data_IF_961653374809
#
_entry.id   IF_961653374809
#
_cell.length_a   1.000
_cell.length_b   1.000
_cell.length_c   1.000
_cell.angle_alpha   90.00
_cell.angle_beta   90.00
_cell.angle_gamma   90.00
#
_symmetry.space_group_name_H-M   'P 1'
#
loop_
_entity.id
_entity.type
_entity.pdbx_description
1 polymer ?
#
# COMPACT_ATOMS: atom_id res chain seq x y z
N UNK A 1 16.49 50.66 28.89
CA UNK A 1 16.00 50.03 27.24
C UNK A 1 15.61 48.78 27.41
N UNK A 2 14.25 48.53 27.72
CA UNK A 2 14.14 47.10 27.79
C UNK A 2 13.92 46.63 26.54
N UNK A 3 14.78 45.33 26.12
CA UNK A 3 14.13 44.61 24.94
C UNK A 3 13.73 43.72 25.22
N UNK A 4 12.33 43.62 24.42
CA UNK A 4 11.52 42.23 24.88
C UNK A 4 12.07 41.28 24.03
N UNK A 5 12.72 40.63 24.37
CA UNK A 5 12.80 38.58 23.64
C UNK A 5 11.67 38.51 22.89
N UNK A 6 11.34 37.98 21.67
CA UNK A 6 10.07 37.49 21.08
C UNK A 6 10.18 35.93 21.03
N UNK A 7 8.64 35.98 21.33
CA UNK A 7 7.94 34.13 21.65
C UNK A 7 8.68 33.51 20.58
N UNK A 8 9.30 33.56 19.59
CA UNK A 8 10.04 32.81 18.52
C UNK A 8 11.45 32.71 18.88
N UNK A 9 11.87 32.97 19.93
CA UNK A 9 13.26 32.59 20.50
C UNK A 9 13.31 31.87 21.55
N UNK A 10 11.60 31.32 22.21
CA UNK A 10 11.40 30.31 23.50
C UNK A 10 11.68 28.68 22.83
N UNK A 11 11.14 29.16 22.00
CA UNK A 11 10.60 27.66 21.12
C UNK A 11 11.63 27.05 20.38
N UNK A 12 13.05 27.73 20.12
CA UNK A 12 13.92 26.91 19.73
C UNK A 12 15.19 26.27 20.04
N UNK A 13 15.14 27.21 21.58
CA UNK A 13 16.00 26.25 23.07
C UNK A 13 15.82 25.50 23.70
N UNK A 14 14.28 24.92 23.42
CA UNK A 14 14.06 23.60 24.17
C UNK A 14 13.87 22.42 23.05
N UNK A 15 14.33 22.64 22.17
CA UNK A 15 14.06 21.34 21.46
C UNK A 15 16.03 20.69 20.77
N UNK A 16 16.73 21.43 21.22
CA UNK A 16 18.06 20.89 20.98
C UNK A 16 18.62 19.80 22.80
N UNK A 17 18.33 20.23 23.54
CA UNK A 17 18.71 19.29 24.58
C UNK A 17 18.44 17.39 24.99
N UNK A 18 17.50 17.54 24.08
CA UNK A 18 17.01 15.90 23.99
C UNK A 18 17.65 15.04 23.32
N UNK A 19 18.73 15.30 22.74
CA UNK A 19 19.16 13.97 21.61
C UNK A 19 20.65 13.60 21.80
N UNK A 20 21.13 13.48 23.32
CA UNK A 20 22.36 13.35 23.84
C UNK A 20 22.35 12.38 25.52
N UNK A 21 21.32 11.86 25.36
CA UNK A 21 21.05 10.66 26.58
C UNK A 21 20.67 9.10 27.25
N UNK A 22 21.10 8.49 25.28
CA UNK A 22 20.93 7.20 25.04
C UNK A 22 22.23 6.14 25.29
N UNK A 23 23.50 6.70 26.15
CA UNK A 23 24.29 6.04 25.98
C UNK A 23 25.16 6.22 27.42
N UNK A 24 24.77 5.58 28.32
CA UNK A 24 25.09 4.85 29.55
C UNK A 24 24.32 4.86 30.53
N UNK A 25 23.75 3.50 30.91
CA UNK A 25 23.28 2.65 32.71
C UNK A 25 22.89 1.57 32.14
N UNK A 26 23.45 1.17 31.98
CA UNK A 26 23.62 -1.00 32.47
C UNK A 26 23.87 -0.29 34.03
N UNK A 27 22.71 -0.65 35.09
CA UNK A 27 22.70 -0.21 36.18
C UNK A 27 21.22 0.13 37.09
N UNK A 28 20.31 -0.96 37.97
CA UNK A 28 19.74 -1.02 38.55
C UNK A 28 17.78 -0.64 37.72
N UNK A 29 17.01 -1.58 37.46
CA UNK A 29 15.52 -1.43 36.92
C UNK A 29 14.94 -0.04 38.21
N UNK A 30 14.20 0.75 37.39
CA UNK A 30 13.46 1.48 38.13
C UNK A 30 12.41 1.04 38.92
N UNK A 31 11.79 1.32 40.34
CA UNK A 31 10.79 0.96 41.06
C UNK A 31 9.26 1.79 40.03
N UNK A 32 9.59 1.61 38.88
CA UNK A 32 7.74 2.10 38.46
C UNK A 32 7.62 1.05 37.25
N UNK A 33 6.33 1.14 36.73
CA UNK A 33 5.80 0.27 35.83
C UNK A 33 6.38 1.23 34.25
N UNK A 34 6.79 2.19 34.31
CA UNK A 34 7.55 2.49 32.61
C UNK A 34 8.42 3.47 33.02
N UNK A 35 9.56 2.61 31.96
CA UNK A 35 11.00 4.33 31.59
C UNK A 35 10.47 5.02 31.65
N UNK A 36 10.46 6.28 32.18
CA UNK A 36 10.38 7.78 31.73
C UNK A 36 11.09 8.04 30.93
N UNK A 37 10.35 8.77 29.78
CA UNK A 37 10.60 8.88 28.62
C UNK A 37 9.57 9.20 27.73
N UNK A 38 9.35 10.35 26.23
CA UNK A 38 8.78 10.13 25.18
C UNK A 38 8.70 9.07 24.25
N UNK A 39 7.36 8.55 23.97
CA UNK A 39 7.72 7.33 23.18
C UNK A 39 6.66 7.42 21.90
N UNK A 40 6.91 7.05 20.73
CA UNK A 40 6.30 7.47 19.83
C UNK A 40 6.22 6.11 18.57
N UNK A 41 4.63 5.90 18.37
CA UNK A 41 3.92 4.42 17.46
C UNK A 41 3.45 5.32 16.28
N UNK A 42 3.34 4.22 15.38
CA UNK A 42 2.23 4.43 14.30
C UNK A 42 1.12 3.09 14.25
N UNK A 43 0.08 3.47 13.72
CA UNK A 43 -1.15 2.58 13.83
C UNK A 43 -1.47 2.98 11.73
N UNK A 44 -1.95 1.88 11.21
CA UNK A 44 -3.08 2.29 10.19
C UNK A 44 -4.35 2.64 10.57
N UNK A 45 -5.13 3.67 9.93
CA UNK A 45 -6.56 3.94 10.20
C UNK A 45 -7.12 4.14 8.56
N UNK A 46 -7.65 5.45 8.37
CA UNK A 46 -8.19 5.58 7.21
C UNK A 46 -6.89 6.32 6.12
N UNK A 47 -6.18 6.85 7.37
CA UNK A 47 -4.36 6.93 6.84
C UNK A 47 -4.06 6.72 8.17
N UNK A 48 -2.55 7.30 8.01
CA UNK A 48 -1.47 7.26 9.01
C UNK A 48 -1.67 8.05 10.27
N UNK A 49 -2.10 7.64 11.26
CA UNK A 49 -2.36 7.69 12.74
C UNK A 49 -0.89 7.82 13.77
N UNK A 50 0.06 8.81 14.02
CA UNK A 50 0.94 8.66 14.69
C UNK A 50 0.28 8.68 16.29
N UNK A 51 0.54 8.17 17.19
CA UNK A 51 0.44 8.49 18.77
C UNK A 51 1.90 8.29 19.42
N UNK A 52 2.08 9.68 20.26
CA UNK A 52 3.13 10.69 20.94
C UNK A 52 2.95 10.27 22.31
N UNK A 53 3.52 9.53 23.08
CA UNK A 53 3.02 9.63 24.53
C UNK A 53 4.17 9.43 25.08
N UNK A 54 4.64 10.67 26.52
CA UNK A 54 5.46 10.90 27.51
C UNK A 54 4.92 9.70 29.02
N UNK A 55 5.92 9.42 29.42
CA UNK A 55 5.60 8.89 30.91
C UNK A 55 6.56 8.89 31.87
N UNK A 56 6.14 9.12 33.15
CA UNK A 56 7.24 9.25 34.20
C UNK A 56 7.04 7.48 34.94
N UNK A 57 7.23 7.39 36.01
CA UNK A 57 7.94 5.87 36.01
C UNK A 57 6.74 4.89 36.02
N UNK A 58 5.42 5.76 36.90
CA UNK A 58 4.20 5.43 37.26
C UNK A 58 3.11 5.30 36.29
N UNK A 59 3.23 6.69 35.67
CA UNK A 59 1.71 7.18 34.71
C UNK A 59 2.47 7.53 33.23
N UNK A 60 1.20 8.02 32.43
CA UNK A 60 1.24 9.02 31.00
C UNK A 60 1.35 10.29 31.81
N UNK A 61 1.91 11.10 31.17
CA UNK A 61 1.68 12.06 31.40
C UNK A 61 1.51 13.14 30.02
N UNK A 62 1.73 13.17 29.50
CA UNK A 62 0.78 13.59 27.91
C UNK A 62 0.99 12.61 26.94
N UNK A 63 -0.10 12.60 26.07
CA UNK A 63 -0.32 12.02 24.79
C UNK A 63 -0.78 13.37 23.64
N UNK A 64 0.06 13.14 22.76
CA UNK A 64 -0.14 13.86 21.33
C UNK A 64 -0.43 12.81 19.92
N UNK A 65 -1.32 13.39 19.40
CA UNK A 65 -1.77 12.58 18.68
C UNK A 65 -2.09 13.45 17.18
N UNK A 66 -1.47 12.91 16.05
CA UNK A 66 -1.35 13.24 14.92
C UNK A 66 -2.35 11.92 13.95
N UNK A 67 -3.40 12.39 13.73
CA UNK A 67 -4.10 12.22 12.89
C UNK A 67 -4.92 13.29 11.54
N UNK A 68 -4.09 13.83 11.12
CA UNK A 68 -4.05 14.70 10.57
C UNK A 68 -4.18 13.98 8.75
N UNK A 69 -4.23 12.50 8.76
CA UNK A 69 -4.63 12.27 7.68
C UNK A 69 -6.02 11.45 7.39
N UNK A 70 -6.67 11.47 9.35
CA UNK A 70 -7.86 10.81 9.06
C UNK A 70 -8.95 12.11 8.24
N UNK A 71 -9.95 11.26 8.04
CA UNK A 71 -11.01 12.16 7.49
C UNK A 71 -11.58 13.41 8.51
N UNK A 72 -10.92 14.35 7.49
CA UNK A 72 -11.48 15.25 7.81
C UNK A 72 -13.19 15.35 8.89
N UNK A 73 -13.35 16.29 9.90
CA UNK A 73 -14.90 16.55 10.41
C UNK A 73 -15.47 15.13 11.24
N UNK A 74 -14.92 14.31 11.15
CA UNK A 74 -14.77 12.71 11.71
C UNK A 74 -13.46 12.54 12.33
N UNK A 75 -12.55 11.80 11.77
CA UNK A 75 -11.45 11.25 12.33
C UNK A 75 -10.64 12.23 12.82
N UNK A 76 -10.51 13.61 12.22
CA UNK A 76 -9.55 14.46 12.86
C UNK A 76 -10.51 15.57 13.91
N UNK A 77 -11.56 15.37 14.03
CA UNK A 77 -12.54 15.87 14.87
C UNK A 77 -12.55 14.63 16.31
N UNK A 78 -12.28 13.53 16.05
CA UNK A 78 -12.07 12.71 17.32
C UNK A 78 -10.89 12.96 18.22
N UNK A 79 -10.29 13.66 17.57
CA UNK A 79 -8.45 14.13 18.24
C UNK A 79 -8.45 14.37 19.60
N UNK A 80 -8.87 15.68 20.12
CA UNK A 80 -9.32 15.74 21.09
C UNK A 80 -9.90 15.17 22.50
N UNK A 81 -11.27 14.55 22.24
CA UNK A 81 -11.73 13.61 23.07
C UNK A 81 -10.90 11.59 23.14
N UNK A 82 -10.02 11.49 22.06
CA UNK A 82 -8.97 10.61 21.90
C UNK A 82 -8.29 10.61 23.00
N UNK A 83 -7.53 11.97 22.81
CA UNK A 83 -6.83 12.06 23.81
C UNK A 83 -6.61 12.31 25.03
N UNK A 84 -8.13 12.63 25.46
CA UNK A 84 -8.68 12.82 26.66
C UNK A 84 -9.02 11.41 27.80
N UNK A 85 -9.52 10.42 26.15
CA UNK A 85 -9.61 9.18 27.05
C UNK A 85 -8.76 8.19 27.18
N UNK A 86 -7.43 8.30 26.53
CA UNK A 86 -6.25 7.47 26.97
C UNK A 86 -5.60 8.75 28.00
N UNK A 87 -5.69 9.51 28.17
CA UNK A 87 -4.93 9.85 29.56
C UNK A 87 -5.83 10.06 30.96
N UNK A 88 -6.92 9.74 30.80
CA UNK A 88 -7.85 8.80 31.43
C UNK A 88 -7.73 7.86 32.05
N UNK A 89 -7.69 7.14 30.84
CA UNK A 89 -7.73 5.75 31.20
C UNK A 89 -6.70 4.78 31.37
N UNK A 90 -5.29 5.88 31.60
CA UNK A 90 -4.04 5.39 31.46
C UNK A 90 -3.55 3.93 31.14
N UNK A 91 -4.19 3.69 29.92
CA UNK A 91 -4.04 2.23 28.97
C UNK A 91 -4.11 2.85 27.43
N UNK A 92 -4.05 1.75 26.91
CA UNK A 92 -4.39 2.02 25.16
C UNK A 92 -5.62 1.72 24.84
N UNK A 93 -6.53 0.30 26.15
CA UNK A 93 -7.98 0.57 25.57
C UNK A 93 -8.42 1.63 25.77
N UNK A 94 -9.49 2.06 24.77
CA UNK A 94 -10.48 3.34 25.51
C UNK A 94 -11.57 3.46 24.48
N UNK A 95 -12.53 3.94 25.18
CA UNK A 95 -13.59 4.20 24.46
C UNK A 95 -13.77 4.51 23.28
N UNK A 96 -13.95 4.31 22.18
CA UNK A 96 -14.46 4.82 21.05
C UNK A 96 -14.81 6.06 20.55
N UNK A 97 -14.87 7.10 19.72
CA UNK A 97 -15.48 8.16 19.18
C UNK A 97 -16.58 7.60 18.25
N UNK A 98 -18.29 7.87 18.55
CA UNK A 98 -18.93 6.73 17.72
C UNK A 98 -18.77 8.07 16.53
N UNK A 99 -19.15 7.56 15.26
CA UNK A 99 -18.86 7.54 13.65
C UNK A 99 -17.22 7.58 13.44
N UNK A 100 -15.91 8.02 14.43
CA UNK A 100 -15.15 7.80 13.71
C UNK A 100 -13.81 6.36 14.62
N UNK A 101 -15.13 5.19 14.42
CA UNK A 101 -14.36 3.74 14.57
C UNK A 101 -13.46 3.57 14.23
N UNK A 102 -12.72 4.27 12.85
CA UNK A 102 -11.11 3.20 12.36
C UNK A 102 -9.89 3.74 13.03
N UNK A 103 -10.39 5.27 13.32
CA UNK A 103 -9.61 6.19 13.75
C UNK A 103 -9.42 5.92 15.42
N UNK A 104 -10.35 5.67 15.89
CA UNK A 104 -10.49 5.24 17.66
C UNK A 104 -9.25 3.96 17.88
N UNK A 105 -9.50 2.95 16.78
CA UNK A 105 -8.82 1.90 16.71
C UNK A 105 -7.42 2.01 16.54
N UNK A 106 -6.80 2.59 15.54
CA UNK A 106 -5.60 3.09 15.13
C UNK A 106 -4.79 3.66 16.40
N UNK A 107 -6.05 4.81 16.61
CA UNK A 107 -5.29 5.68 18.26
C UNK A 107 -4.84 4.39 19.43
N UNK A 108 -5.69 3.85 19.52
CA UNK A 108 -5.38 2.20 20.76
C UNK A 108 -4.14 1.32 19.83
N UNK A 109 -4.23 1.15 19.03
CA UNK A 109 -2.98 0.12 18.54
C UNK A 109 -1.77 0.93 18.29
N UNK A 110 -1.68 2.17 17.94
CA UNK A 110 -0.34 2.92 18.12
C UNK A 110 0.06 3.19 19.69
N UNK A 111 -0.94 3.45 20.47
CA UNK A 111 -0.87 4.03 21.97
C UNK A 111 -0.40 2.58 22.76
N UNK A 112 -0.86 1.13 22.56
CA UNK A 112 -0.70 0.06 22.81
C UNK A 112 0.94 -0.35 22.74
N UNK A 113 1.26 0.24 21.78
CA UNK A 113 2.58 0.40 21.03
C UNK A 113 3.57 1.05 21.99
N UNK A 114 3.12 2.33 22.11
CA UNK A 114 3.94 3.51 23.11
C UNK A 114 4.08 3.04 24.68
N UNK A 115 3.05 2.13 24.82
CA UNK A 115 3.12 1.35 26.58
C UNK A 115 4.15 0.09 26.81
N UNK A 116 4.23 -0.50 25.88
CA UNK A 116 4.86 -1.68 25.00
C UNK A 116 6.18 -1.04 25.64
N UNK A 117 6.41 -0.31 24.46
CA UNK A 117 7.86 0.26 24.26
C UNK A 117 8.31 0.92 25.43
N UNK A 118 7.59 1.61 26.50
CA UNK A 118 7.52 2.45 28.04
C UNK A 118 7.79 1.43 29.27
N UNK A 119 7.68 0.38 28.93
CA UNK A 119 7.54 -0.82 29.78
C UNK A 119 8.65 -1.53 29.24
N UNK A 120 9.36 -1.60 28.06
CA UNK A 120 10.57 -2.14 27.52
C UNK A 120 10.09 -3.64 26.99
N UNK A 121 9.06 -3.53 26.53
CA UNK A 121 8.11 -5.39 26.14
C UNK A 121 8.68 -5.16 24.82
N UNK A 122 8.75 -4.38 24.00
CA UNK A 122 9.25 -4.07 22.33
C UNK A 122 10.51 -3.17 22.20
N UNK A 123 11.28 -3.25 21.40
CA UNK A 123 12.41 -1.86 21.42
C UNK A 123 11.31 -0.36 20.85
N UNK A 124 12.53 0.66 21.15
CA UNK A 124 12.08 1.86 20.56
C UNK A 124 11.82 1.87 19.45
N UNK A 125 10.78 2.16 18.99
CA UNK A 125 10.63 2.67 17.30
C UNK A 125 10.89 4.15 17.13
N UNK A 126 12.00 4.27 16.49
CA UNK A 126 12.71 5.45 16.55
C UNK A 126 11.56 6.00 14.73
N UNK A 127 10.86 6.91 15.16
CA UNK A 127 10.48 7.13 14.08
C UNK A 127 11.31 8.43 13.61
N UNK A 128 11.77 8.34 13.11
CA UNK A 128 12.52 9.61 12.56
C UNK A 128 11.48 10.41 11.44
N UNK A 129 11.41 11.39 12.61
CA UNK A 129 10.92 12.64 11.74
C UNK A 129 12.32 12.95 10.52
N UNK A 130 12.24 12.28 9.01
CA UNK A 130 13.29 12.42 8.23
C UNK A 130 11.95 13.98 7.73
N UNK A 131 12.81 15.12 8.23
CA UNK A 131 11.64 15.88 7.51
C UNK A 131 12.14 15.96 5.78
N UNK A 132 10.79 15.79 5.48
CA UNK A 132 10.77 15.49 3.90
C UNK A 132 11.56 17.29 3.76
N UNK A 133 12.76 16.96 2.88
CA UNK A 133 13.27 18.51 2.41
C UNK A 133 12.62 19.48 1.75
N UNK A 134 12.91 20.18 2.57
CA UNK A 134 11.95 21.53 2.34
C UNK A 134 11.37 21.46 1.06
N UNK A 135 9.62 21.59 1.27
CA UNK A 135 8.65 21.48 0.26
C UNK A 135 9.47 23.24 -0.61
N UNK A 136 9.66 22.29 -1.90
CA UNK A 136 10.30 23.20 -3.22
C UNK A 136 9.33 23.48 -4.24
N UNK A 137 7.93 23.22 -3.83
CA UNK A 137 7.07 22.92 -4.40
C UNK A 137 7.07 22.07 -6.14
N UNK A 138 8.08 21.14 -6.22
CA UNK A 138 8.83 20.46 -7.11
C UNK A 138 8.05 19.12 -7.07
N UNK A 139 7.00 18.48 -7.32
CA UNK A 139 6.33 16.92 -7.47
C UNK A 139 7.25 15.97 -8.00
N UNK A 140 8.80 16.52 -8.36
CA UNK A 140 10.12 15.33 -8.43
C UNK A 140 10.26 15.25 -7.52
N UNK A 141 10.83 16.45 -6.55
CA UNK A 141 11.27 16.24 -5.58
C UNK A 141 13.08 16.19 -5.60
N UNK A 142 13.85 16.41 -5.20
CA UNK A 142 15.23 16.13 -4.95
C UNK A 142 15.93 14.69 -5.02
N UNK A 143 16.99 14.12 -5.97
CA UNK A 143 17.60 12.56 -6.15
C UNK A 143 18.11 12.86 -4.75
N UNK A 144 17.87 11.30 -3.85
CA UNK A 144 19.01 11.28 -2.62
C UNK A 144 20.20 11.33 -2.81
N UNK A 145 21.21 11.61 -2.03
CA UNK A 145 22.52 11.57 -2.18
C UNK A 145 22.67 10.32 -1.11
N UNK A 146 23.64 9.41 -1.57
CA UNK A 146 23.63 8.51 -0.68
C UNK A 146 24.76 8.26 -0.87
N UNK A 147 25.86 8.37 0.27
CA UNK A 147 27.21 8.20 0.31
C UNK A 147 27.61 5.93 -0.14
N UNK A 148 28.67 5.99 -0.50
CA UNK A 148 29.05 4.41 -0.53
C UNK A 148 28.95 3.99 0.91
N UNK A 149 29.81 4.35 1.48
CA UNK A 149 29.84 3.76 2.93
C UNK A 149 28.40 3.04 3.69
N UNK A 150 27.59 3.97 3.08
CA UNK A 150 25.87 3.79 3.79
C UNK A 150 25.13 2.39 2.76
N UNK A 151 26.01 2.30 2.27
CA UNK A 151 25.57 1.10 1.51
C UNK A 151 25.74 -0.35 2.05
N UNK A 152 24.91 -1.00 2.92
CA UNK A 152 25.43 -2.30 3.65
C UNK A 152 25.40 -3.06 3.11
N UNK A 153 24.70 -3.77 1.85
CA UNK A 153 25.10 -4.89 1.20
C UNK A 153 24.64 -4.26 -0.24
N UNK A 154 25.39 -5.80 -1.61
CA UNK A 154 25.24 -5.42 -2.37
C UNK A 154 24.44 -6.59 -2.77
N UNK A 155 23.45 -6.77 -3.76
CA UNK A 155 22.70 -8.07 -4.59
C UNK A 155 23.29 -8.35 -5.80
N UNK A 156 23.36 -9.38 -6.54
CA UNK A 156 23.54 -9.20 -7.91
C UNK A 156 22.29 -10.32 -8.36
N UNK A 157 21.78 -9.74 -9.65
CA UNK A 157 20.87 -10.36 -10.30
C UNK A 157 20.67 -10.01 -11.81
N UNK A 158 19.99 -10.91 -12.52
CA UNK A 158 19.69 -10.88 -13.84
C UNK A 158 18.92 -9.72 -14.36
N UNK A 159 17.66 -9.64 -13.44
CA UNK A 159 16.64 -9.29 -13.37
C UNK A 159 16.30 -8.76 -12.14
N UNK A 160 15.76 -7.35 -11.74
CA UNK A 160 15.45 -7.18 -10.56
C UNK A 160 14.18 -6.00 -11.11
N UNK A 161 13.22 -6.51 -10.08
CA UNK A 161 11.74 -6.12 -10.50
C UNK A 161 11.36 -4.85 -9.77
N UNK A 162 11.26 -3.93 -9.40
CA UNK A 162 10.34 -3.12 -8.31
C UNK A 162 9.25 -2.99 -8.52
N UNK A 163 8.61 -3.19 -6.95
CA UNK A 163 7.16 -3.29 -6.95
C UNK A 163 6.38 -4.80 -7.18
N UNK A 164 5.97 -5.78 -6.05
CA UNK A 164 5.50 -6.43 -6.31
C UNK A 164 4.05 -6.46 -6.29
N UNK A 165 3.57 -5.68 -6.75
CA UNK A 165 2.49 -5.49 -7.09
C UNK A 165 1.69 -6.57 -8.24
N UNK A 166 0.25 -5.74 -9.12
CA UNK A 166 -0.38 -6.98 -10.12
C UNK A 166 1.06 -6.74 -11.27
N UNK A 167 1.37 -6.19 -11.71
CA UNK A 167 2.63 -5.72 -12.86
C UNK A 167 3.29 -6.52 -12.55
N UNK A 168 4.03 -6.42 -10.98
CA UNK A 168 5.65 -6.86 -10.56
C UNK A 168 5.44 -8.18 -10.23
N UNK A 169 4.87 -8.83 -9.66
CA UNK A 169 4.10 -10.63 -9.04
C UNK A 169 4.65 -11.32 -10.51
N UNK A 170 3.72 -11.01 -11.61
CA UNK A 170 3.55 -11.16 -12.98
C UNK A 170 5.00 -11.33 -13.56
N UNK A 171 5.79 -10.17 -13.40
CA UNK A 171 7.03 -10.05 -14.05
C UNK A 171 8.42 -10.99 -13.66
N UNK A 172 7.82 -11.07 -12.32
CA UNK A 172 9.02 -11.67 -11.50
C UNK A 172 8.95 -13.08 -11.91
N UNK A 173 7.59 -13.54 -12.30
CA UNK A 173 7.04 -15.00 -12.59
C UNK A 173 7.47 -15.57 -14.03
N UNK A 174 7.09 -14.54 -14.85
CA UNK A 174 7.63 -14.49 -16.20
C UNK A 174 9.18 -14.55 -16.70
N UNK A 175 9.92 -13.73 -15.96
CA UNK A 175 11.17 -13.57 -15.95
C UNK A 175 11.76 -14.76 -15.46
N UNK A 176 11.35 -15.71 -14.41
CA UNK A 176 12.21 -16.46 -13.62
C UNK A 176 11.77 -17.93 -14.24
N UNK A 177 10.59 -18.29 -15.01
CA UNK A 177 9.72 -19.49 -15.95
C UNK A 177 11.02 -19.10 -17.19
N UNK A 178 11.40 -17.98 -17.50
CA UNK A 178 12.31 -17.52 -18.75
C UNK A 178 13.87 -18.31 -18.30
N UNK A 179 14.05 -18.73 -16.85
CA UNK A 179 15.10 -19.06 -16.40
C UNK A 179 16.23 -17.74 -15.46
N UNK A 180 15.87 -16.86 -15.96
CA UNK A 180 16.64 -15.54 -15.31
C UNK A 180 16.53 -15.66 -13.90
N UNK A 181 17.97 -14.69 -13.29
CA UNK A 181 18.17 -15.02 -12.18
C UNK A 181 16.84 -13.89 -11.97
N UNK A 182 15.88 -13.98 -10.55
CA UNK A 182 14.67 -12.59 -10.52
C UNK A 182 15.29 -12.72 -9.05
N UNK A 183 15.17 -11.23 -8.93
CA UNK A 183 14.85 -10.59 -7.32
C UNK A 183 13.93 -9.95 -7.75
N UNK A 184 12.69 -9.91 -6.58
CA UNK A 184 11.35 -8.99 -6.48
C UNK A 184 11.90 -7.79 -5.14
N UNK A 185 11.36 -7.01 -5.43
CA UNK A 185 11.70 -5.55 -3.80
C UNK A 185 10.07 -5.23 -4.07
N UNK A 186 9.70 -4.94 -3.03
CA UNK A 186 8.76 -4.10 -2.65
C UNK A 186 8.79 -3.57 -1.24
N UNK A 187 8.21 -2.07 -0.66
CA UNK A 187 8.39 -1.66 0.24
C UNK A 187 7.14 -2.15 1.64
N UNK A 188 6.40 -2.98 1.04
CA UNK A 188 5.50 -3.88 1.81
C UNK A 188 5.85 -5.17 2.39
N UNK A 189 5.52 -5.47 3.33
CA UNK A 189 5.63 -6.91 3.97
C UNK A 189 5.51 -8.27 3.17
N UNK A 190 4.48 -7.88 1.86
CA UNK A 190 4.08 -8.85 1.66
C UNK A 190 3.47 -8.80 -0.31
N UNK A 191 3.70 -9.33 -1.08
CA UNK A 191 2.98 -9.16 -2.63
C UNK A 191 1.53 -8.09 -2.50
N UNK A 192 1.45 -7.47 -2.92
CA UNK A 192 0.45 -6.77 -2.77
C UNK A 192 -0.53 -6.19 -4.17
N UNK A 193 -2.05 -5.94 -4.16
CA UNK A 193 -2.18 -5.41 -5.25
C UNK A 193 -2.96 -6.24 -6.50
N UNK A 194 -2.84 -7.60 -6.30
CA UNK A 194 -3.18 -8.47 -7.36
C UNK A 194 -5.06 -8.75 -6.90
N UNK A 195 -5.91 -7.83 -7.92
CA UNK A 195 -7.40 -8.16 -7.52
C UNK A 195 -7.85 -9.43 -7.97
N UNK A 196 -8.34 -10.05 -7.19
CA UNK A 196 -9.18 -11.34 -7.39
C UNK A 196 -9.88 -11.38 -8.74
N UNK A 197 -10.63 -10.33 -9.67
CA UNK A 197 -11.15 -10.44 -10.66
C UNK A 197 -10.03 -9.24 -11.66
N UNK A 198 -10.30 -10.18 -12.41
CA UNK A 198 -9.31 -9.82 -13.78
C UNK A 198 -9.86 -9.78 -15.33
N UNK A 199 -9.58 -9.15 -15.74
CA UNK A 199 -10.13 -8.47 -17.32
C UNK A 199 -9.22 -9.33 -18.53
N UNK A 200 -9.59 -10.40 -19.36
CA UNK A 200 -9.36 -10.23 -20.82
C UNK A 200 -10.31 -10.26 -21.70
N UNK A 201 -9.67 -10.45 -22.95
CA UNK A 201 -10.55 -10.82 -24.65
C UNK A 201 -9.59 -12.55 -24.83
N UNK A 202 -10.59 -12.71 -25.54
CA UNK A 202 -10.06 -14.14 -26.18
C UNK A 202 -9.70 -15.03 -25.50
N UNK A 203 -9.51 -15.07 -24.14
CA UNK A 203 -9.13 -16.55 -23.19
C UNK A 203 -9.83 -17.59 -24.03
N UNK A 204 -9.45 -18.48 -23.14
CA UNK A 204 -9.70 -19.77 -23.71
C UNK A 204 -11.29 -20.48 -22.97
N UNK A 205 -11.34 -19.51 -21.67
CA UNK A 205 -12.75 -19.38 -20.64
C UNK A 205 -13.55 -19.03 -21.56
N UNK A 206 -13.42 -17.59 -22.17
CA UNK A 206 -14.25 -17.03 -23.00
C UNK A 206 -14.85 -17.65 -24.21
N UNK A 207 -13.68 -18.28 -25.02
CA UNK A 207 -13.95 -19.06 -26.08
C UNK A 207 -15.09 -20.55 -25.37
N UNK A 208 -14.77 -20.93 -24.43
CA UNK A 208 -15.59 -22.00 -23.89
C UNK A 208 -17.25 -21.70 -23.56
N UNK A 209 -17.28 -20.54 -23.27
CA UNK A 209 -18.91 -19.64 -23.11
C UNK A 209 -19.11 -19.29 -24.04
N UNK A 210 -18.68 -19.24 -25.04
CA UNK A 210 -18.99 -18.61 -26.49
C UNK A 210 -19.54 -17.08 -26.47
N UNK A 211 -18.26 -16.49 -25.22
CA UNK A 211 -18.35 -15.15 -25.20
C UNK A 211 -17.39 -14.46 -26.57
N UNK A 212 -17.80 -13.45 -27.25
CA UNK A 212 -16.78 -13.37 -28.51
C UNK A 212 -17.33 -11.48 -28.06
N UNK A 213 -16.32 -11.40 -27.69
CA UNK A 213 -16.00 -9.54 -27.69
C UNK A 213 -15.32 -8.80 -28.71
N UNK A 214 -15.87 -7.74 -29.53
CA UNK A 214 -15.20 -6.55 -30.74
C UNK A 214 -14.34 -5.80 -30.33
N UNK A 215 -13.11 -6.02 -30.12
CA UNK A 215 -12.28 -5.22 -29.54
C UNK A 215 -12.10 -3.61 -29.98
N UNK A 216 -12.47 -3.31 -31.06
CA UNK A 216 -12.45 -1.89 -31.86
C UNK A 216 -13.65 -1.64 -31.01
N UNK A 217 -14.97 -2.05 -30.78
CA UNK A 217 -15.89 -1.80 -29.74
C UNK A 217 -15.46 -1.06 -28.33
N UNK A 218 -14.76 -2.48 -27.99
CA UNK A 218 -14.00 -2.14 -26.66
C UNK A 218 -12.87 -0.70 -26.85
N UNK A 219 -11.88 -0.65 -27.85
CA UNK A 219 -11.57 0.57 -27.82
C UNK A 219 -12.16 1.48 -27.84
N UNK A 220 -12.83 1.30 -28.37
CA UNK A 220 -13.69 2.83 -28.52
C UNK A 220 -14.30 3.11 -27.44
N UNK A 221 -14.91 2.14 -26.34
CA UNK A 221 -15.65 2.31 -25.14
C UNK A 221 -14.82 2.79 -24.13
N UNK A 222 -13.38 2.39 -24.26
CA UNK A 222 -12.33 2.77 -23.19
C UNK A 222 -11.92 4.06 -23.46
N UNK A 223 -11.82 4.48 -24.94
CA UNK A 223 -11.43 5.36 -25.23
C UNK A 223 -12.39 6.88 -24.99
N UNK A 224 -13.98 6.64 -24.99
CA UNK A 224 -14.93 7.57 -24.67
C UNK A 224 -14.77 7.34 -23.07
N UNK A 225 -14.77 5.94 -21.89
CA UNK A 225 -14.90 6.47 -20.48
C UNK A 225 -13.91 7.03 -20.43
N UNK A 226 -12.39 7.06 -20.95
CA UNK A 226 -11.15 7.66 -20.23
C UNK A 226 -11.29 9.64 -20.87
N UNK A 227 -12.39 9.45 -21.69
CA UNK A 227 -12.54 11.70 -22.16
C UNK A 227 -11.36 11.41 -23.26
N UNK A 228 -11.06 10.46 -23.50
CA UNK A 228 -10.53 10.38 -24.86
C UNK A 228 -8.57 10.57 -24.48
N UNK A 229 -8.60 10.38 -22.94
CA UNK A 229 -7.27 10.82 -22.35
C UNK A 229 -6.72 9.13 -22.34
N UNK A 230 -6.02 9.00 -22.78
CA UNK A 230 -6.00 7.09 -23.30
C UNK A 230 -4.92 6.90 -24.70
N UNK A 231 -4.25 6.10 -23.95
CA UNK A 231 -3.01 5.24 -24.91
C UNK A 231 -3.76 4.19 -25.67
N UNK A 232 -4.28 4.39 -26.77
CA UNK A 232 -4.86 3.74 -27.55
C UNK A 232 -4.06 2.15 -27.52
N UNK A 233 -2.77 2.38 -28.60
CA UNK A 233 -1.68 1.02 -28.55
C UNK A 233 -1.71 0.26 -27.13
N UNK A 234 -1.78 1.00 -26.34
CA UNK A 234 -1.28 -0.50 -25.11
C UNK A 234 -3.11 -0.92 -24.67
N UNK A 235 -4.12 0.17 -24.69
CA UNK A 235 -5.38 -0.52 -24.64
C UNK A 235 -5.53 -1.65 -25.87
N UNK A 236 -5.13 -1.54 -27.09
CA UNK A 236 -4.73 -2.40 -28.00
C UNK A 236 -3.99 -3.71 -27.43
N UNK A 237 -2.82 -3.32 -27.15
CA UNK A 237 -1.96 -4.49 -26.93
C UNK A 237 -2.52 -5.30 -25.41
N UNK A 238 -3.65 -4.73 -24.92
CA UNK A 238 -3.96 -5.47 -23.56
C UNK A 238 -5.61 -6.07 -24.31
N UNK A 239 -5.95 -5.78 -25.48
CA UNK A 239 -6.89 -6.23 -26.00
C UNK A 239 -6.40 -7.64 -26.80
N UNK A 240 -5.35 -7.77 -27.28
CA UNK A 240 -4.44 -8.57 -27.92
C UNK A 240 -3.70 -9.96 -27.37
N UNK A 241 -3.23 -9.54 -25.83
CA UNK A 241 -2.75 -10.24 -25.22
C UNK A 241 -3.30 -10.80 -24.07
N UNK A 242 -4.26 -10.20 -23.10
CA UNK A 242 -4.91 -10.24 -21.90
C UNK A 242 -5.48 -11.75 -21.67
N UNK A 243 -5.99 -12.30 -23.41
CA UNK A 243 -6.05 -13.95 -23.13
C UNK A 243 -5.31 -14.82 -22.95
N UNK A 244 -4.14 -14.48 -23.53
CA UNK A 244 -2.92 -15.50 -23.16
C UNK A 244 -2.54 -15.15 -21.74
N UNK A 245 -2.49 -13.99 -21.13
CA UNK A 245 -2.22 -13.94 -19.45
C UNK A 245 -3.24 -14.69 -18.49
N UNK A 246 -4.47 -14.59 -19.55
CA UNK A 246 -5.67 -15.21 -18.31
C UNK A 246 -5.06 -17.01 -18.36
N UNK A 247 -4.94 -16.77 -19.60
CA UNK A 247 -4.49 -18.67 -20.03
C UNK A 247 -3.54 -19.19 -19.14
N UNK A 248 -2.67 -18.67 -18.71
CA UNK A 248 -1.50 -18.90 -17.81
C UNK A 248 -2.15 -18.51 -16.44
N UNK A 249 -2.59 -17.86 -15.83
CA UNK A 249 -3.21 -17.36 -14.86
C UNK A 249 -3.86 -19.06 -14.16
N UNK A 250 -5.32 -19.63 -15.31
CA UNK A 250 -6.16 -20.40 -14.88
C UNK A 250 -5.27 -21.72 -15.00
N UNK A 251 -3.69 -22.16 -15.82
CA UNK A 251 -3.20 -22.67 -15.51
C UNK A 251 -2.25 -22.85 -14.08
N UNK A 252 -2.03 -22.30 -13.55
CA UNK A 252 -1.18 -22.01 -12.47
C UNK A 252 -2.50 -22.04 -11.09
N UNK A 253 -3.53 -21.90 -11.28
CA UNK A 253 -4.77 -22.09 -10.60
C UNK A 253 -5.10 -23.36 -10.73
N UNK A 254 -4.99 -24.35 -11.65
CA UNK A 254 -5.46 -25.56 -11.72
C UNK A 254 -4.83 -26.87 -11.25
N UNK A 255 -3.45 -26.33 -11.21
CA UNK A 255 -2.32 -27.02 -10.63
C UNK A 255 -2.52 -26.96 -8.88
N UNK A 256 -3.28 -26.17 -8.02
CA UNK A 256 -4.02 -26.14 -6.85
C UNK A 256 -5.36 -26.87 -6.72
N UNK A 257 -6.41 -26.98 -7.75
CA UNK A 257 -7.65 -27.31 -7.65
C UNK A 257 -8.50 -26.20 -8.10
N UNK A 258 -7.44 -25.09 -8.11
CA UNK A 258 -8.90 -23.62 -8.01
C UNK A 258 -9.17 -23.39 -9.66
N UNK A 259 -10.59 -23.40 -9.49
CA UNK A 259 -10.92 -23.10 -10.67
C UNK A 259 -10.92 -21.50 -11.11
N UNK A 260 -11.03 -21.63 -12.51
CA UNK A 260 -10.66 -19.99 -12.89
C UNK A 260 -12.49 -19.68 -13.54
N UNK A 261 -13.27 -18.84 -12.70
CA UNK A 261 -14.79 -18.57 -13.47
C UNK A 261 -14.64 -17.26 -14.23
N UNK A 262 -15.25 -17.48 -15.29
CA UNK A 262 -15.52 -16.04 -16.60
C UNK A 262 -16.96 -15.92 -15.97
N UNK A 263 -17.07 -14.22 -15.60
CA UNK A 263 -17.98 -13.11 -15.92
C UNK A 263 -19.11 -13.43 -16.77
N UNK A 264 -19.88 -13.49 -17.02
CA UNK A 264 -21.28 -13.61 -18.48
C UNK A 264 -21.12 -12.17 -19.41
N UNK A 265 -20.99 -11.26 -18.00
CA UNK A 265 -21.54 -9.76 -18.36
C UNK A 265 -22.44 -9.91 -17.96
N UNK A 266 -23.54 -8.29 -17.80
CA UNK A 266 -24.49 -7.52 -17.62
C UNK A 266 -25.37 -7.48 -19.22
N UNK A 267 -26.46 -7.93 -19.41
CA UNK A 267 -27.18 -8.47 -20.09
C UNK A 267 -28.09 -7.09 -20.64
N UNK A 268 -28.46 -6.73 -19.55
CA UNK A 268 -29.22 -5.16 -19.17
C UNK A 268 -28.53 -3.97 -18.60
N UNK A 269 -27.67 -4.07 -19.76
CA UNK A 269 -27.24 -2.36 -19.51
C UNK A 269 -27.44 -1.24 -19.91
N UNK A 270 -28.22 -0.28 -18.64
CA UNK A 270 -28.92 1.15 -19.43
C UNK A 270 -28.31 1.86 -18.93
N UNK A 271 -26.72 1.64 -18.87
CA UNK A 271 -25.71 2.66 -18.62
C UNK A 271 -25.36 3.01 -19.53
N UNK A 272 -24.77 4.36 -19.58
CA UNK A 272 -23.71 5.26 -20.85
C UNK A 272 -22.85 4.56 -21.53
N UNK A 273 -22.31 3.50 -20.90
CA UNK A 273 -21.25 2.38 -21.17
C UNK A 273 -21.35 1.07 -21.38
N UNK A 274 -21.39 0.38 -22.42
CA UNK A 274 -21.56 -1.15 -22.58
C UNK A 274 -20.69 -1.93 -21.18
N UNK A 275 -20.77 -2.28 -20.89
CA UNK A 275 -20.27 -3.72 -19.86
C UNK A 275 -20.05 -4.88 -21.00
N UNK A 276 -18.72 -4.92 -20.81
CA UNK A 276 -18.12 -6.06 -22.04
C UNK A 276 -17.96 -7.68 -20.60
N UNK A 277 -18.01 -8.23 -20.84
CA UNK A 277 -18.02 -9.47 -20.02
C UNK A 277 -16.49 -10.22 -20.56
N UNK A 278 -15.78 -9.24 -19.40
CA UNK A 278 -13.87 -9.41 -19.47
C UNK A 278 -13.54 -9.81 -18.32
N UNK A 279 -14.76 -10.16 -17.32
CA UNK A 279 -14.30 -10.37 -16.14
C UNK A 279 -14.12 -12.72 -15.76
N UNK A 280 -12.41 -12.15 -15.22
CA UNK A 280 -12.48 -13.78 -14.98
C UNK A 280 -11.65 -13.82 -13.59
N UNK A 281 -12.86 -14.27 -12.28
CA UNK A 281 -12.67 -14.69 -10.84
C UNK A 281 -12.03 -15.97 -10.79
N UNK A 282 -10.57 -16.14 -9.88
CA UNK A 282 -10.54 -17.41 -9.29
C UNK A 282 -11.80 -17.62 -8.02
N UNK A 283 -12.55 -18.82 -8.23
CA UNK A 283 -12.82 -19.74 -6.75
C UNK A 283 -11.62 -20.09 -5.37
N UNK A 284 -11.14 -18.62 -5.19
CA UNK A 284 -10.40 -18.99 -4.07
C UNK A 284 -11.21 -19.62 -2.72
N UNK A 285 -10.44 -20.75 -2.33
CA UNK A 285 -10.63 -21.35 -1.04
C UNK A 285 -11.19 -20.17 0.43
N UNK A 286 -12.27 -20.56 0.73
CA UNK A 286 -12.54 -19.32 1.65
C UNK A 286 -12.88 -20.49 3.30
N UNK A 287 -11.44 -19.19 4.28
CA UNK A 287 -11.80 -20.37 5.68
C UNK A 287 -13.48 -19.76 6.29
N UNK A 288 -14.05 -20.80 6.17
CA UNK A 288 -15.07 -20.85 7.13
C UNK A 288 -15.07 -20.07 8.54
N UNK A 289 -14.03 -20.42 9.04
CA UNK A 289 -14.06 -19.45 10.37
C UNK A 289 -14.14 -18.11 10.42
N UNK A 290 -13.16 -17.35 9.88
CA UNK A 290 -12.35 -15.82 9.00
C UNK A 290 -13.29 -14.95 8.06
N UNK A 291 -13.90 -16.11 7.12
CA UNK A 291 -14.43 -15.27 6.11
C UNK A 291 -13.44 -15.04 5.18
N UNK A 292 -12.14 -15.05 4.98
CA UNK A 292 -11.15 -15.19 4.21
C UNK A 292 -10.69 -15.74 3.21
N UNK A 293 -9.88 -15.32 2.22
CA UNK A 293 -9.36 -16.41 1.49
C UNK A 293 -8.18 -17.12 2.10
N UNK A 294 -8.16 -18.07 2.03
CA UNK A 294 -7.17 -19.00 2.50
C UNK A 294 -5.63 -18.69 1.95
N UNK A 295 -6.11 -18.50 0.85
CA UNK A 295 -4.65 -18.24 0.03
C UNK A 295 -5.44 -16.93 -1.20
N UNK A 296 -4.19 -16.10 -1.81
CA UNK A 296 -4.90 -15.17 -2.73
C UNK A 296 -4.09 -15.99 -4.06
N UNK A 297 -4.79 -14.72 -4.84
CA UNK A 297 -3.90 -14.93 -6.09
C UNK A 297 -2.58 -14.34 -6.30
N UNK A 298 -1.80 -13.28 -5.56
CA UNK A 298 -0.94 -13.04 -5.52
C UNK A 298 -0.25 -14.12 -4.94
N UNK A 299 -0.46 -14.61 -3.96
CA UNK A 299 0.39 -15.75 -2.94
C UNK A 299 0.46 -16.82 -4.16
N UNK A 300 -0.78 -17.18 -4.86
CA UNK A 300 -0.37 -18.18 -6.06
C UNK A 300 0.79 -17.85 -6.80
N UNK A 301 0.58 -16.85 -7.19
CA UNK A 301 1.47 -16.13 -8.68
C UNK A 301 3.35 -15.95 -7.92
N UNK A 302 3.26 -15.68 -6.51
CA UNK A 302 4.31 -15.57 -5.57
C UNK A 302 4.80 -16.96 -5.15
N UNK A 303 4.47 -17.79 -5.02
CA UNK A 303 4.93 -19.13 -5.12
C UNK A 303 5.19 -20.12 -6.03
N UNK A 304 4.69 -19.83 -7.07
CA UNK A 304 5.14 -20.55 -8.31
C UNK A 304 6.68 -19.59 -8.71
N UNK A 305 6.54 -18.40 -8.90
CA UNK A 305 7.87 -17.71 -9.17
C UNK A 305 9.08 -17.51 -8.34
N UNK A 306 8.66 -18.28 -6.97
CA UNK A 306 9.43 -18.98 -5.58
C UNK A 306 10.19 -20.31 -6.13
N UNK A 307 9.23 -21.11 -6.46
CA UNK A 307 9.53 -22.71 -6.90
C UNK A 307 10.68 -22.56 -8.68
N UNK A 308 10.15 -21.40 -9.07
CA UNK A 308 11.12 -20.93 -10.19
C UNK A 308 12.84 -20.10 -9.96
N UNK A 309 12.82 -20.45 -8.71
CA UNK A 309 14.19 -19.76 -8.36
C UNK A 309 14.32 -17.92 -8.15
N UNK A 310 13.12 -17.63 -8.33
CA UNK A 310 12.67 -16.26 -7.78
C UNK A 310 13.22 -15.86 -6.45
N UNK A 311 13.14 -14.75 -5.61
CA UNK A 311 13.76 -14.43 -4.61
C UNK A 311 12.83 -12.94 -4.83
N UNK A 312 12.22 -12.61 -3.20
CA UNK A 312 11.78 -11.89 -2.39
C UNK A 312 12.28 -11.03 -1.67
N UNK A 313 12.60 -9.57 -1.50
CA UNK A 313 13.08 -8.69 -0.60
C UNK A 313 11.99 -8.09 -0.45
N UNK A 314 11.11 -8.02 0.77
CA UNK A 314 10.27 -7.12 1.00
C UNK A 314 10.28 -6.44 2.15
N UNK A 315 9.47 -5.47 2.53
CA UNK A 315 10.14 -4.03 3.88
C UNK A 315 11.56 -3.51 2.88
N UNK A 316 11.09 -3.33 1.52
CA UNK A 316 12.33 -2.95 0.69
C UNK A 316 12.02 -1.99 -0.28
N UNK A 317 12.44 -0.59 0.28
CA UNK A 317 11.49 0.33 -0.57
C UNK A 317 12.74 1.10 -1.95
N UNK A 318 12.39 0.89 -2.84
CA UNK A 318 13.70 1.33 -4.56
C UNK A 318 13.69 3.19 -3.71
N UNK A 319 14.61 4.00 -3.67
CA UNK A 319 15.28 5.44 -2.83
C UNK A 319 15.67 6.17 -4.41
N UNK A 320 16.76 5.54 -4.91
CA UNK A 320 17.32 5.52 -6.54
C UNK A 320 17.66 4.48 -7.00
N UNK A 321 17.88 4.99 -9.08
CA UNK A 321 18.07 4.40 -9.71
C UNK A 321 19.56 4.86 -10.02
N UNK A 322 20.09 3.55 -10.51
CA UNK A 322 22.29 3.75 -10.97
C UNK A 322 21.91 3.45 -12.15
N UNK A 323 22.35 4.36 -13.01
CA UNK A 323 22.83 4.74 -14.67
C UNK A 323 24.09 4.48 -14.83
N UNK A 324 24.63 3.77 -15.38
CA UNK A 324 25.82 3.48 -16.38
C UNK A 324 25.77 3.82 -17.99
N UNK A 325 26.32 5.16 -18.24
CA UNK A 325 26.44 4.95 -19.50
C UNK A 325 24.51 5.43 -19.98
N UNK A 326 24.12 5.90 -19.92
CA UNK A 326 22.65 6.01 -20.38
C UNK A 326 21.65 5.23 -20.03
N UNK A 327 22.25 3.94 -19.62
CA UNK A 327 21.08 2.53 -19.06
C UNK A 327 21.32 2.86 -17.68
N UNK A 328 20.01 1.99 -16.99
CA UNK A 328 19.81 1.74 -15.53
C UNK A 328 20.62 0.32 -15.29
N UNK A 329 21.16 0.35 -14.34
CA UNK A 329 21.97 -0.76 -14.00
C UNK A 329 21.96 -2.01 -12.65
N UNK A 330 20.72 -0.69 -11.93
CA UNK A 330 20.60 -1.20 -10.89
C UNK A 330 19.72 -0.57 -9.93
N UNK A 331 19.41 -0.40 -8.34
CA UNK A 331 18.90 0.13 -7.58
C UNK A 331 19.42 0.19 -6.49
N UNK A 332 19.25 1.25 -5.68
CA UNK A 332 19.57 1.10 -4.38
C UNK A 332 18.22 1.31 -3.72
N UNK A 333 17.80 0.50 -2.48
CA UNK A 333 16.53 0.54 -2.00
C UNK A 333 16.87 0.65 -0.15
N UNK A 334 15.81 1.03 0.63
CA UNK A 334 16.11 0.95 1.91
C UNK A 334 15.60 -0.07 2.77
N UNK A 335 15.78 -1.07 3.26
CA UNK A 335 15.01 -2.38 3.90
C UNK A 335 14.64 -1.91 4.98
N UNK A 336 13.76 -2.30 5.38
CA UNK A 336 13.13 -2.89 6.80
C UNK A 336 14.06 -2.10 7.38
N UNK A 337 15.35 -1.86 7.90
CA UNK A 337 16.27 -1.39 9.31
C UNK A 337 16.50 -0.37 8.97
N UNK A 338 16.30 0.63 7.85
CA UNK A 338 16.15 2.08 7.31
C UNK A 338 17.59 2.29 6.64
N UNK A 339 18.34 1.04 6.51
CA UNK A 339 19.94 0.75 5.52
C UNK A 339 19.77 0.80 3.86
N UNK A 340 20.55 1.19 3.53
CA UNK A 340 20.41 1.24 2.11
C UNK A 340 21.48 0.06 1.78
N UNK A 341 20.84 -0.97 1.02
CA UNK A 341 21.49 -2.00 -0.05
C UNK A 341 21.16 -1.78 -1.59
N UNK A 342 22.14 -2.31 -2.28
CA UNK A 342 22.22 -2.15 -3.55
C UNK A 342 21.66 -3.36 -4.48
N UNK A 343 21.04 -3.33 -5.64
CA UNK A 343 20.86 -4.17 -6.30
C UNK A 343 21.27 -3.90 -7.82
N UNK A 344 22.13 -4.52 -8.04
CA UNK A 344 22.78 -4.71 -9.54
C UNK A 344 21.85 -5.92 -10.16
N UNK A 345 21.12 -5.55 -11.49
CA UNK A 345 21.00 -5.96 -12.68
C UNK A 345 21.47 -5.97 -14.01
N UNK A 346 21.75 -7.33 -14.23
CA UNK A 346 22.58 -7.49 -15.62
C UNK A 346 22.20 -7.43 -16.35
N UNK A 347 20.82 -7.53 -17.03
CA UNK A 347 19.66 -7.68 -17.96
C UNK A 347 18.66 -6.43 -18.02
N UNK A 348 18.74 -6.03 -17.08
CA UNK A 348 17.99 -4.95 -16.69
C UNK A 348 16.55 -4.94 -15.09
N UNK A 349 16.06 -4.07 -15.14
CA UNK A 349 15.15 -3.07 -14.02
C UNK A 349 13.82 -2.94 -14.40
N UNK A 350 12.85 -3.65 -14.17
CA UNK A 350 11.58 -3.85 -14.48
C UNK A 350 10.70 -2.59 -13.44
N UNK A 351 9.94 -1.22 -13.39
CA UNK A 351 9.73 -0.60 -12.67
C UNK A 351 7.60 -0.99 -12.90
N UNK A 352 7.70 -1.51 -11.62
CA UNK A 352 6.48 -2.15 -11.55
C UNK A 352 5.58 -1.63 -10.37
N UNK A 353 5.81 -0.48 -9.86
CA UNK A 353 5.97 0.64 -8.39
C UNK A 353 4.45 0.96 -8.48
N UNK A 354 3.27 1.10 -10.07
CA UNK A 354 2.17 1.51 -9.68
C UNK A 354 1.91 2.85 -9.93
N UNK A 355 0.78 3.06 -9.51
CA UNK A 355 0.21 4.54 -10.29
C UNK A 355 0.94 6.04 -9.37
N UNK A 356 0.40 7.50 -9.51
CA UNK A 356 1.12 8.38 -8.67
C UNK A 356 -0.17 8.87 -7.70
N UNK A 357 -0.98 8.02 -7.55
CA UNK A 357 -2.48 8.70 -7.16
C UNK A 357 -2.13 9.24 -5.80
N UNK A 358 -1.55 8.59 -5.06
CA UNK A 358 -1.14 9.28 -3.73
C UNK A 358 0.13 9.98 -3.15
N UNK A 359 0.72 10.61 -4.35
CA UNK A 359 1.50 11.85 -5.02
C UNK A 359 0.65 13.08 -5.25
N UNK A 360 0.16 13.67 -4.15
CA UNK A 360 -0.43 14.65 -4.63
C UNK A 360 0.09 16.11 -5.29
N UNK A 361 1.26 16.12 -5.08
CA UNK A 361 1.80 17.22 -5.88
C UNK A 361 1.82 17.05 -7.27
N UNK A 362 2.24 15.28 -7.63
CA UNK A 362 1.59 15.19 -9.00
C UNK A 362 0.80 14.72 -9.40
N UNK A 363 -0.17 14.79 -8.55
CA UNK A 363 -1.83 14.84 -9.66
C UNK A 363 -1.72 16.26 -9.60
N UNK A 364 -1.94 17.37 -8.85
CA UNK A 364 -1.95 18.59 -8.60
C UNK A 364 -1.37 19.30 -10.14
N UNK A 365 -0.18 18.31 -10.37
CA UNK A 365 0.96 18.87 -11.67
C UNK A 365 0.03 18.39 -12.90
N UNK A 366 -0.31 16.87 -13.16
CA UNK A 366 -0.33 16.22 -14.18
C UNK A 366 -1.72 16.09 -14.06
N UNK A 367 -2.37 15.77 -13.19
CA UNK A 367 -4.47 15.26 -13.20
C UNK A 367 -5.29 16.33 -12.48
N UNK A 368 -5.19 18.24 -12.62
CA UNK A 368 -5.47 18.52 -11.97
C UNK A 368 -7.65 18.88 -11.95
N UNK A 369 -8.01 17.88 -12.86
CA UNK A 369 -9.21 17.90 -13.28
C UNK A 369 -9.07 16.54 -12.04
N UNK A 370 -9.38 15.76 -11.60
CA UNK A 370 -9.35 14.74 -11.14
C UNK A 370 -9.42 15.05 -9.69
N UNK A 371 -8.51 16.38 -8.97
CA UNK A 371 -8.76 16.95 -7.72
C UNK A 371 -10.16 17.71 -7.77
N UNK A 372 -10.36 18.51 -9.15
CA UNK A 372 -11.50 19.26 -8.91
C UNK A 372 -12.83 18.25 -8.51
N UNK A 373 -12.78 17.26 -8.98
CA UNK A 373 -13.85 16.07 -9.24
C UNK A 373 -13.73 15.27 -7.46
N UNK A 374 -12.71 14.82 -6.79
CA UNK A 374 -12.48 14.20 -5.78
C UNK A 374 -12.55 15.80 -4.21
N UNK A 375 -12.22 16.87 -5.12
CA UNK A 375 -12.03 17.82 -3.77
C UNK A 375 -10.77 17.79 -3.40
N UNK A 376 -10.41 18.62 -2.54
CA UNK A 376 -9.19 18.84 -1.68
C UNK A 376 -9.12 18.26 -0.85
N UNK A 377 -10.12 17.68 0.24
CA UNK A 377 -10.43 16.97 1.56
C UNK A 377 -10.44 15.42 0.76
N UNK A 378 -9.85 15.19 -0.18
CA UNK A 378 -9.91 14.15 -0.41
C UNK A 378 -8.35 13.27 -0.77
N UNK A 379 -7.63 13.68 0.41
CA UNK A 379 -6.22 12.77 0.12
C UNK A 379 -6.65 11.51 -0.49
N UNK A 380 -5.63 11.16 -1.41
CA UNK A 380 -5.87 9.60 -1.44
C UNK A 380 -5.68 8.78 -0.41
N UNK A 381 -6.65 8.08 0.67
CA UNK A 381 -6.55 6.84 1.77
C UNK A 381 -5.86 6.15 0.55
N UNK A 382 -5.09 5.14 1.47
CA UNK A 382 -4.70 3.99 1.09
C UNK A 382 -5.79 2.83 0.35
N UNK A 383 -7.17 3.55 0.39
CA UNK A 383 -7.91 2.57 -0.43
C UNK A 383 -8.99 3.77 -1.43
N UNK A 384 -8.47 4.37 -2.24
CA UNK A 384 -9.07 5.26 -2.81
C UNK A 384 -9.76 4.47 -3.82
N UNK A 385 -10.68 4.56 -4.60
CA UNK A 385 -11.62 3.75 -5.57
C UNK A 385 -11.19 4.63 -6.83
N UNK A 386 -9.63 5.07 -7.04
CA UNK A 386 -9.51 5.97 -7.80
C UNK A 386 -9.02 4.52 -9.38
N UNK A 387 -9.14 3.44 -8.62
CA UNK A 387 -8.93 1.90 -9.46
C UNK A 387 -10.29 1.38 -9.20
N UNK A 388 -11.24 1.91 -8.44
CA UNK A 388 -12.85 1.20 -8.69
C UNK A 388 -13.58 2.11 -9.65
N UNK A 389 -13.07 2.58 -11.07
CA UNK A 389 -13.68 3.03 -12.08
C UNK A 389 -13.75 1.96 -12.99
N UNK A 390 -12.71 0.83 -13.24
CA UNK A 390 -12.90 0.14 -13.99
C UNK A 390 -13.47 -1.48 -13.26
N UNK A 391 -14.11 -1.33 -12.16
CA UNK A 391 -14.66 -2.68 -11.39
C UNK A 391 -16.03 -2.37 -11.73
N UNK A 392 -16.75 -3.14 -12.36
CA UNK A 392 -17.95 -3.08 -12.12
C UNK A 392 -18.40 -3.71 -10.53
N UNK A 393 -18.29 -3.54 -9.84
CA UNK A 393 -19.07 -4.32 -8.43
C UNK A 393 -19.43 -4.98 -9.09
N UNK A 394 -19.18 -6.66 -8.96
CA UNK A 394 -20.46 -7.49 -8.39
C UNK A 394 -21.11 -7.40 -7.65
N UNK A 395 -22.25 -8.08 -7.12
CA UNK A 395 -22.43 -7.86 -5.81
C UNK A 395 -22.23 -9.50 -5.50
N UNK A 396 -21.60 -9.34 -3.76
CA UNK A 396 -20.95 -10.44 -3.20
C UNK A 396 -22.39 -11.60 -3.40
N UNK A 397 -21.63 -12.49 -3.40
CA UNK A 397 -22.38 -14.23 -3.59
C UNK A 397 -23.28 -14.60 -1.99
N UNK A 398 -24.01 -13.65 -1.88
CA UNK A 398 -25.02 -14.02 -0.54
C UNK A 398 -26.81 -13.70 -0.24
N UNK A 399 -27.20 -13.63 -1.22
CA UNK A 399 -28.64 -13.14 -1.22
C UNK A 399 -29.49 -13.95 -2.57
N UNK A 400 -29.09 -15.41 -2.45
CA UNK A 400 -30.16 -16.16 -3.36
C UNK A 400 -31.65 -16.57 -2.40
N UNK A 401 -32.74 -15.97 -2.15
CA UNK A 401 -34.00 -16.46 -2.06
C UNK A 401 -34.23 -17.55 -2.99
N UNK A 402 -34.69 -18.96 -2.83
CA UNK A 402 -34.81 -20.03 -3.18
C UNK A 402 -36.10 -19.24 -3.76
N UNK A 403 -36.54 -19.48 -4.75
CA UNK A 403 -38.17 -19.48 -5.04
C UNK A 403 -39.18 -20.68 -4.62
N UNK A 404 -40.00 -20.79 -3.98
CA UNK A 404 -40.85 -21.49 -3.57
C UNK A 404 -41.62 -22.16 -4.52
N UNK A 405 -41.53 -23.66 -5.01
CA UNK A 405 -42.32 -24.13 -5.97
C UNK A 405 -43.79 -23.93 -5.56
N UNK A 406 -44.71 -23.26 -6.25
CA UNK A 406 -46.13 -23.02 -5.81
C UNK A 406 -46.94 -24.10 -6.38
N UNK A 407 -47.84 -25.15 -6.50
CA UNK A 407 -48.36 -25.70 -7.47
C UNK A 407 -49.69 -25.30 -7.52
N UNK A 408 -49.99 -25.19 -8.93
CA UNK A 408 -51.17 -25.17 -8.81
C UNK A 408 -51.76 -25.01 -11.04
#
# INVERSE_FOLDING_TARGET
>A
MNKSLSRRAFLRTSIASGASLAAAAAGAAPAGIYRPGTYSAKASGIGEVTVTMTFDADRIIDVVLDVSHETPGIGQAAADTLKKNLMAAQAAEIDGVSGATITSKAVSKAAAKCIAQAKGEIPVEVISDKKTDEDDGDWLGKEPEIAEKDIVATHETDILVVGCGTGGLFAVAAAAEAGGKVIGIDRFAVGTGIREDLGAIDSRYQKAWGTKIDKFEFITMATQYAGGHIQQDLVKLWCDKSGEAIDWVGDRLAERNIELWHESGDKNDETRYKHFAIGHSPKLPIDPKTGKFKITLAQVVEQYAAKKGARFDYNTKMVKLEKKNGRVTGVIAENADGKYVRYNAAKGVVVATGGYAQNWKMMEALQPWNLRIIGRSGAPTRSSPATAAFSGSAPSPGSRSTPTAGAS
#
